data_IF_490629888128
#
_entry.id   IF_490629888128
#
_cell.length_a   1.000
_cell.length_b   1.000
_cell.length_c   1.000
_cell.angle_alpha   90.00
_cell.angle_beta   90.00
_cell.angle_gamma   90.00
#
_symmetry.space_group_name_H-M   'P 1'
#
loop_
_entity.id
_entity.type
_entity.pdbx_description
1 polymer ?
#
# COMPACT_ATOMS: atom_id res chain seq x y z
N UNK A 1 26.88 -21.19 1.56
CA UNK A 1 26.68 -20.30 2.44
C UNK A 1 27.88 -19.91 3.42
N UNK A 2 28.53 -18.55 2.83
CA UNK A 2 29.79 -18.01 3.55
C UNK A 2 29.09 -17.57 4.87
N UNK A 3 29.63 -17.50 6.38
CA UNK A 3 29.10 -16.99 7.59
C UNK A 3 29.79 -15.61 7.42
N UNK A 4 28.29 -14.99 8.31
CA UNK A 4 28.34 -13.59 8.66
C UNK A 4 29.66 -13.49 9.06
N UNK A 5 30.29 -13.89 10.35
CA UNK A 5 31.29 -13.52 11.11
C UNK A 5 32.38 -13.75 10.09
N UNK A 6 32.68 -14.34 8.72
CA UNK A 6 33.72 -14.37 7.60
C UNK A 6 33.54 -12.87 6.91
N UNK A 7 32.24 -12.30 7.17
CA UNK A 7 32.62 -10.82 5.93
C UNK A 7 32.30 -9.80 6.24
N UNK A 8 31.76 -9.72 7.94
CA UNK A 8 31.91 -8.40 8.35
C UNK A 8 31.85 -8.95 9.92
N UNK A 9 33.49 -9.06 10.66
CA UNK A 9 33.75 -9.42 11.90
C UNK A 9 33.17 -8.38 13.19
N UNK A 10 33.23 -6.56 12.40
CA UNK A 10 32.25 -5.82 13.12
C UNK A 10 30.85 -6.31 13.85
N UNK A 11 30.33 -6.28 12.55
CA UNK A 11 28.98 -6.79 12.22
C UNK A 11 28.69 -7.25 13.19
N UNK A 12 28.94 -9.10 13.35
CA UNK A 12 28.75 -9.81 13.81
C UNK A 12 29.22 -9.79 15.50
N UNK A 13 29.74 -8.49 15.88
CA UNK A 13 30.35 -8.68 17.14
C UNK A 13 29.18 -7.48 17.84
N UNK A 14 29.21 -6.60 16.83
CA UNK A 14 27.69 -5.57 17.29
C UNK A 14 26.89 -6.31 17.72
N UNK A 15 25.90 -7.53 16.78
CA UNK A 15 24.88 -8.34 16.80
C UNK A 15 25.15 -9.25 18.48
N UNK A 16 26.74 -9.49 18.85
CA UNK A 16 26.44 -9.93 19.89
C UNK A 16 26.37 -9.35 21.37
N UNK A 17 26.58 -8.00 21.03
CA UNK A 17 26.41 -7.02 22.12
C UNK A 17 24.91 -7.00 22.19
N UNK A 18 24.02 -6.88 21.42
CA UNK A 18 22.26 -6.64 21.37
C UNK A 18 21.29 -7.52 21.64
N UNK A 19 20.72 -7.71 22.59
CA UNK A 19 19.86 -8.52 22.94
C UNK A 19 18.88 -9.39 21.79
N UNK A 20 18.71 -10.38 21.51
CA UNK A 20 18.10 -11.32 20.62
C UNK A 20 16.59 -10.59 19.89
N UNK A 21 16.10 -10.11 21.30
CA UNK A 21 14.72 -9.83 21.33
C UNK A 21 14.81 -8.29 20.38
N UNK A 22 15.53 -7.58 20.26
CA UNK A 22 16.33 -6.66 19.53
C UNK A 22 16.40 -6.64 18.24
N UNK A 23 16.49 -7.53 17.45
CA UNK A 23 16.86 -8.31 16.07
C UNK A 23 15.49 -8.81 15.71
N UNK A 24 14.64 -7.36 15.09
CA UNK A 24 13.36 -7.55 14.71
C UNK A 24 13.14 -8.23 13.34
N UNK A 25 12.99 -9.25 13.19
CA UNK A 25 11.93 -9.92 12.59
C UNK A 25 11.44 -11.49 12.59
N UNK A 26 11.45 -12.03 13.49
CA UNK A 26 11.17 -13.82 13.79
C UNK A 26 10.58 -13.80 15.30
N UNK A 27 10.04 -13.47 16.45
CA UNK A 27 9.81 -13.82 17.33
C UNK A 27 8.40 -13.19 17.16
N UNK A 28 7.33 -13.52 16.98
CA UNK A 28 5.92 -13.37 16.78
C UNK A 28 5.26 -14.33 16.33
N UNK A 29 5.09 -15.29 16.88
CA UNK A 29 3.84 -16.47 16.97
C UNK A 29 3.17 -16.20 15.13
N UNK A 30 3.83 -16.18 13.90
CA UNK A 30 3.53 -16.23 12.85
C UNK A 30 2.71 -15.39 12.23
N UNK A 31 2.89 -13.66 12.19
CA UNK A 31 2.28 -12.84 11.83
C UNK A 31 3.03 -11.67 11.53
N UNK A 32 3.53 -11.57 10.54
CA UNK A 32 4.46 -10.61 10.05
C UNK A 32 3.42 -9.93 9.67
N UNK A 33 3.56 -8.50 10.66
CA UNK A 33 3.53 -6.66 10.31
C UNK A 33 4.13 -6.35 9.02
N UNK A 34 3.82 -5.54 8.37
CA UNK A 34 4.04 -5.45 6.82
C UNK A 34 5.46 -4.75 6.98
N UNK A 35 6.56 -5.23 5.96
CA UNK A 35 7.81 -4.61 5.43
C UNK A 35 8.75 -3.53 6.11
N UNK A 36 9.63 -3.90 6.74
CA UNK A 36 10.79 -2.99 6.74
C UNK A 36 11.79 -2.79 5.46
N UNK A 37 10.79 -2.52 4.51
CA UNK A 37 11.72 -1.56 3.77
C UNK A 37 11.95 -0.01 4.53
N UNK A 38 13.29 -0.22 4.27
CA UNK A 38 13.80 0.93 4.59
C UNK A 38 13.99 1.67 3.24
N UNK A 39 13.21 1.09 2.45
CA UNK A 39 13.01 1.97 1.16
C UNK A 39 12.48 3.04 0.89
N UNK A 40 11.24 3.43 2.05
CA UNK A 40 10.60 4.32 1.97
C UNK A 40 11.54 6.22 2.91
N UNK A 41 12.07 5.47 4.12
CA UNK A 41 13.32 6.47 4.46
C UNK A 41 14.40 6.15 3.66
N UNK A 42 15.01 5.85 3.20
CA UNK A 42 16.04 5.82 1.98
C UNK A 42 15.77 6.51 1.05
N UNK A 43 14.88 5.94 0.34
CA UNK A 43 14.29 6.86 -1.24
C UNK A 43 14.47 8.29 -0.77
N UNK A 44 13.28 8.90 0.37
CA UNK A 44 13.21 9.86 0.98
C UNK A 44 14.98 10.74 1.10
N UNK A 45 15.88 9.89 1.71
CA UNK A 45 16.86 10.38 2.17
C UNK A 45 17.96 10.34 1.07
N UNK A 46 17.70 9.74 0.24
CA UNK A 46 18.35 10.06 -1.59
C UNK A 46 17.73 11.15 -2.17
N UNK A 47 16.65 11.69 -1.91
CA UNK A 47 15.89 12.27 -2.46
C UNK A 47 16.45 13.55 -1.85
N UNK A 48 16.80 13.60 -0.40
CA UNK A 48 17.16 14.97 0.56
C UNK A 48 18.61 15.16 0.43
N UNK A 49 19.61 13.72 -0.10
CA UNK A 49 20.85 13.97 -0.38
C UNK A 49 21.10 14.65 -1.41
N UNK A 50 20.20 14.58 -2.77
CA UNK A 50 20.11 15.33 -3.87
C UNK A 50 19.70 16.80 -3.96
N UNK A 51 18.90 17.00 -3.01
CA UNK A 51 18.09 18.28 -2.84
C UNK A 51 19.06 19.06 -1.73
N UNK A 52 20.59 18.35 -1.02
CA UNK A 52 21.08 19.17 -0.16
C UNK A 52 21.82 20.51 -0.47
N UNK A 53 21.69 20.87 -1.54
CA UNK A 53 22.22 22.01 -2.22
C UNK A 53 21.04 23.65 -2.56
N UNK A 54 19.76 22.77 -2.70
CA UNK A 54 18.67 23.33 -2.38
C UNK A 54 18.31 24.31 -1.28
N UNK A 55 18.17 25.87 -0.89
CA UNK A 55 17.36 26.06 0.10
C UNK A 55 16.23 25.52 0.89
N UNK A 56 16.45 24.84 2.00
CA UNK A 56 15.07 24.68 2.71
C UNK A 56 13.45 25.13 1.81
N UNK A 57 13.53 26.37 1.63
CA UNK A 57 12.57 27.54 1.65
C UNK A 57 12.08 27.22 0.12
N UNK A 58 13.37 26.74 -1.07
CA UNK A 58 12.43 26.69 -2.16
C UNK A 58 11.92 25.30 -2.25
N UNK A 59 12.37 24.26 -1.43
CA UNK A 59 11.80 22.84 -1.48
C UNK A 59 10.69 23.06 -1.01
N UNK A 60 10.16 23.63 0.56
CA UNK A 60 8.83 24.12 0.91
C UNK A 60 7.76 24.47 -0.36
N UNK A 61 8.62 25.83 -0.71
CA UNK A 61 7.49 25.85 -1.75
C UNK A 61 7.02 25.85 -3.30
N UNK A 62 8.30 24.79 -3.76
CA UNK A 62 7.85 23.79 -4.73
C UNK A 62 7.06 22.65 -4.59
N UNK A 63 7.07 22.17 -2.71
CA UNK A 63 6.01 21.53 -2.70
C UNK A 63 4.91 21.46 -2.32
N UNK A 64 4.63 23.34 -1.93
CA UNK A 64 3.47 23.78 -1.59
C UNK A 64 2.76 23.65 -3.22
N UNK A 65 3.30 24.42 -4.04
CA UNK A 65 2.97 24.89 -5.87
C UNK A 65 2.24 23.73 -5.84
N UNK A 66 3.38 22.63 -5.73
CA UNK A 66 2.91 21.05 -6.58
C UNK A 66 1.32 20.59 -6.00
N UNK A 67 1.57 20.76 -5.06
CA UNK A 67 0.82 19.32 -4.10
C UNK A 67 -0.46 20.44 -4.37
N UNK A 68 -0.81 21.86 -4.04
CA UNK A 68 -1.47 22.99 -4.66
C UNK A 68 -2.45 22.91 -5.89
N UNK A 69 -1.49 22.70 -6.77
CA UNK A 69 -1.77 22.70 -8.49
C UNK A 69 -2.42 21.34 -8.48
N UNK A 70 -2.45 19.89 -7.77
CA UNK A 70 -2.20 18.64 -7.84
C UNK A 70 -3.92 18.61 -7.12
N UNK A 71 -4.56 19.21 -5.76
CA UNK A 71 -5.64 19.06 -5.71
C UNK A 71 -6.42 19.85 -6.17
N UNK A 72 -6.33 21.05 -6.74
CA UNK A 72 -6.94 22.27 -7.95
C UNK A 72 -7.10 20.97 -8.63
N UNK A 73 -6.29 20.49 -9.38
CA UNK A 73 -6.45 19.61 -11.11
C UNK A 73 -7.60 18.46 -10.02
N UNK A 74 -7.53 17.48 -9.20
CA UNK A 74 -8.08 16.71 -8.59
C UNK A 74 -9.60 17.00 -8.10
N UNK A 75 -9.72 18.26 -7.80
CA UNK A 75 -11.18 18.60 -7.76
C UNK A 75 -12.33 19.36 -9.05
N UNK A 76 -11.47 19.92 -9.60
CA UNK A 76 -11.75 19.81 -11.11
C UNK A 76 -12.55 18.63 -11.47
N UNK A 77 -11.53 17.36 -11.39
CA UNK A 77 -11.80 15.69 -12.30
C UNK A 77 -12.91 15.60 -11.18
N UNK A 78 -12.73 15.62 -10.24
CA UNK A 78 -14.18 14.93 -9.16
C UNK A 78 -15.42 15.88 -9.79
N UNK A 79 -15.42 17.22 -9.92
CA UNK A 79 -16.71 18.16 -10.12
C UNK A 79 -17.10 17.56 -11.34
N UNK A 80 -16.21 17.50 -12.64
CA UNK A 80 -16.69 16.95 -13.69
C UNK A 80 -17.23 16.01 -13.65
N UNK A 81 -16.86 14.79 -12.58
CA UNK A 81 -17.78 13.64 -12.86
C UNK A 81 -18.69 13.24 -11.53
N UNK A 82 -18.79 14.55 -10.98
CA UNK A 82 -20.52 14.58 -9.98
C UNK A 82 -20.90 15.52 -11.20
N UNK A 83 -20.58 15.85 -11.84
CA UNK A 83 -21.63 16.84 -13.16
C UNK A 83 -22.23 15.33 -14.20
N UNK A 84 -21.38 14.27 -14.09
CA UNK A 84 -21.66 13.15 -15.56
C UNK A 84 -22.66 12.41 -14.16
N UNK A 85 -22.26 12.24 -12.91
CA UNK A 85 -23.20 11.42 -12.23
C UNK A 85 -22.38 10.18 -11.56
N UNK A 86 -21.25 10.09 -12.28
CA UNK A 86 -19.96 8.92 -11.79
C UNK A 86 -19.68 9.33 -10.02
N UNK A 87 -20.30 8.51 -9.46
CA UNK A 87 -20.17 8.39 -8.04
C UNK A 87 -18.92 7.91 -7.33
N UNK A 88 -18.29 6.83 -8.11
CA UNK A 88 -17.00 5.79 -8.28
C UNK A 88 -15.79 6.02 -9.05
N UNK A 89 -14.89 6.04 -8.65
CA UNK A 89 -13.54 6.25 -9.78
C UNK A 89 -13.63 5.31 -10.82
N UNK A 90 -13.12 5.41 -11.75
CA UNK A 90 -12.90 4.51 -13.10
C UNK A 90 -12.39 3.35 -12.49
N UNK A 91 -11.59 3.16 -11.95
CA UNK A 91 -10.54 1.95 -11.21
C UNK A 91 -12.56 0.87 -10.64
N UNK A 92 -12.71 1.78 -9.46
CA UNK A 92 -13.65 1.37 -8.43
C UNK A 92 -14.75 0.65 -9.86
N UNK A 93 -15.06 1.48 -10.61
CA UNK A 93 -16.27 1.46 -11.75
C UNK A 93 -16.10 -0.24 -12.52
N UNK A 94 -14.68 -0.62 -12.69
CA UNK A 94 -14.11 -1.07 -13.82
C UNK A 94 -13.86 -2.64 -12.77
N UNK A 95 -13.92 -2.46 -11.67
CA UNK A 95 -14.08 -3.74 -10.60
C UNK A 95 -15.26 -4.10 -10.36
N UNK A 96 -16.26 -2.89 -10.14
CA UNK A 96 -17.80 -3.15 -10.13
C UNK A 96 -18.26 -4.06 -11.29
N UNK A 97 -17.93 -3.48 -12.56
CA UNK A 97 -18.43 -4.03 -13.72
C UNK A 97 -18.07 -5.84 -13.98
N UNK A 98 -16.73 -5.78 -13.17
CA UNK A 98 -15.54 -7.42 -13.73
C UNK A 98 -16.65 -8.38 -12.64
N UNK A 99 -16.66 -7.44 -11.23
CA UNK A 99 -17.76 -8.32 -10.83
C UNK A 99 -19.27 -8.80 -10.46
N UNK A 100 -19.77 -7.63 -11.42
CA UNK A 100 -21.40 -7.77 -11.55
C UNK A 100 -21.46 -8.71 -13.19
N UNK A 101 -20.31 -8.85 -13.75
CA UNK A 101 -20.26 -9.92 -14.98
C UNK A 101 -20.16 -10.91 -14.07
N UNK A 102 -19.18 -11.49 -13.30
CA UNK A 102 -18.84 -12.64 -12.78
C UNK A 102 -20.31 -12.87 -11.77
N UNK A 103 -21.10 -11.87 -10.89
CA UNK A 103 -22.30 -12.15 -10.15
C UNK A 103 -23.08 -12.75 -11.09
N UNK A 104 -23.18 -12.22 -12.48
CA UNK A 104 -24.62 -12.59 -13.15
C UNK A 104 -24.33 -14.43 -13.98
N UNK A 105 -23.72 -14.70 -13.34
CA UNK A 105 -23.12 -16.37 -13.82
C UNK A 105 -23.60 -17.07 -12.46
N UNK A 106 -24.00 -16.37 -11.03
CA UNK A 106 -24.15 -17.07 -10.29
C UNK A 106 -25.63 -16.80 -9.78
N UNK A 107 -26.51 -17.84 -9.69
CA UNK A 107 -28.00 -17.72 -9.08
C UNK A 107 -27.35 -18.34 -7.83
N UNK A 108 -28.46 -17.90 -6.62
CA UNK A 108 -28.19 -18.10 -5.19
C UNK A 108 -29.73 -18.45 -5.18
N UNK A 109 -29.86 -19.70 -4.59
CA UNK A 109 -31.62 -20.04 -3.97
C UNK A 109 -30.98 -20.33 -2.42
N UNK A 110 -32.09 -19.84 -1.68
CA UNK A 110 -32.28 -20.15 -0.32
C UNK A 110 -32.71 -20.54 0.14
N UNK A 111 -32.22 -21.75 0.94
CA UNK A 111 -32.97 -22.69 1.16
C UNK A 111 -32.79 -22.88 2.73
N UNK A 112 -32.45 -22.30 3.72
CA UNK A 112 -33.31 -22.12 5.03
C UNK A 112 -32.18 -20.84 5.84
N UNK A 113 -33.24 -19.72 5.45
CA UNK A 113 -32.48 -18.26 5.88
C UNK A 113 -32.86 -18.30 7.59
N UNK A 114 -32.87 -18.79 8.59
CA UNK A 114 -32.66 -18.81 9.61
C UNK A 114 -31.38 -19.88 10.24
N UNK A 115 -31.53 -20.72 9.16
CA UNK A 115 -29.76 -21.98 9.27
C UNK A 115 -28.68 -20.74 8.28
N UNK A 116 -29.25 -20.09 7.77
CA UNK A 116 -28.02 -19.15 6.97
C UNK A 116 -27.67 -20.26 5.74
N UNK A 117 -28.66 -21.12 5.41
CA UNK A 117 -27.83 -22.16 4.49
C UNK A 117 -28.88 -21.22 2.71
N UNK A 118 -27.75 -21.75 1.91
CA UNK A 118 -27.81 -21.24 0.32
C UNK A 118 -27.44 -21.74 -0.56
N UNK A 119 -27.78 -22.47 -1.56
CA UNK A 119 -27.72 -22.72 -2.80
C UNK A 119 -26.95 -21.88 -3.68
N UNK A 120 -25.91 -22.17 -4.36
CA UNK A 120 -25.23 -21.25 -5.53
C UNK A 120 -24.90 -22.36 -6.03
N UNK A 121 -25.35 -21.93 -7.50
CA UNK A 121 -25.51 -22.87 -9.14
C UNK A 121 -24.69 -21.31 -9.92
N UNK A 122 -23.73 -21.65 -10.60
CA UNK A 122 -22.89 -21.70 -10.97
C UNK A 122 -22.66 -21.52 -12.61
N UNK A 123 -23.31 -20.83 -13.87
CA UNK A 123 -23.24 -20.99 -14.51
C UNK A 123 -21.86 -21.07 -16.13
N UNK A 124 -21.67 -21.82 -16.25
CA UNK A 124 -20.48 -22.00 -17.00
C UNK A 124 -20.55 -20.73 -18.66
#
# INVERSE_FOLDING_TARGET
MQNICQLCPEGAQWFDQHDLAMWPFHKDGGTRWGIATTNSSESINNVYSECRALPISAIVEMTFWKTNAWFVNRLHWCEKREAQGKLHSDKATEIMKKDNRKSSRHKVTVMNRNAGEYSVETGH
#
